data_IF_607661452098
#
_entry.id   IF_607661452098
#
_cell.length_a   1.000
_cell.length_b   1.000
_cell.length_c   1.000
_cell.angle_alpha   90.00
_cell.angle_beta   90.00
_cell.angle_gamma   90.00
#
_symmetry.space_group_name_H-M   'P 1'
#
loop_
_entity.id
_entity.type
_entity.pdbx_description
1 polymer ?
#
# COMPACT_ATOMS: atom_id res chain seq x y z
N UNK A 1 -24.81 44.96 18.31
CA UNK A 1 -23.45 44.89 17.24
C UNK A 1 -23.91 43.72 16.66
N UNK A 2 -23.57 43.68 15.18
CA UNK A 2 -23.52 42.27 14.96
C UNK A 2 -22.40 42.00 13.88
N UNK A 3 -21.66 40.34 14.31
CA UNK A 3 -20.49 40.01 13.95
C UNK A 3 -19.78 39.67 13.14
N UNK A 4 -20.09 40.75 11.97
CA UNK A 4 -19.75 40.03 10.96
C UNK A 4 -18.66 41.85 10.25
N UNK A 5 -17.65 42.11 11.42
CA UNK A 5 -17.05 43.36 10.97
C UNK A 5 -15.49 42.88 11.12
N UNK A 6 -15.14 41.20 10.75
CA UNK A 6 -13.87 40.81 10.47
C UNK A 6 -13.17 40.56 9.46
N UNK A 7 -13.78 40.82 8.28
CA UNK A 7 -13.95 39.66 7.33
C UNK A 7 -13.10 40.60 5.57
N UNK A 8 -12.52 42.43 6.39
CA UNK A 8 -12.15 43.05 5.58
C UNK A 8 -10.72 43.40 5.65
N UNK A 9 -9.74 42.58 6.33
CA UNK A 9 -8.42 42.56 6.50
C UNK A 9 -7.79 42.32 5.11
N UNK A 10 -7.33 43.20 4.23
CA UNK A 10 -6.28 43.48 3.36
C UNK A 10 -5.52 41.98 3.24
N UNK A 11 -5.53 41.26 2.35
CA UNK A 11 -4.19 39.52 2.31
C UNK A 11 -3.00 40.36 1.67
N UNK A 12 -2.18 40.66 2.76
CA UNK A 12 -0.77 41.30 2.23
C UNK A 12 -0.33 40.70 0.94
N UNK A 13 -0.11 40.94 -0.29
CA UNK A 13 0.54 40.24 -1.79
C UNK A 13 1.80 39.56 -0.79
N UNK A 14 2.15 38.06 -1.32
CA UNK A 14 3.23 37.54 -0.57
C UNK A 14 4.34 38.57 -1.32
N UNK A 15 5.40 38.59 -0.26
CA UNK A 15 6.42 39.44 -0.32
C UNK A 15 7.43 38.74 -1.02
N UNK A 16 7.28 37.29 -1.03
CA UNK A 16 8.23 36.53 -2.04
C UNK A 16 7.61 35.44 -2.91
N UNK A 17 7.77 35.84 -4.36
CA UNK A 17 7.28 34.91 -5.34
C UNK A 17 8.30 33.40 -5.27
N UNK A 18 8.00 32.83 -4.87
CA UNK A 18 8.76 31.31 -4.53
C UNK A 18 8.79 31.22 -6.24
N UNK A 19 9.79 31.27 -6.86
CA UNK A 19 10.09 30.68 -8.23
C UNK A 19 9.75 29.11 -8.32
N UNK A 20 8.65 28.44 -8.48
CA UNK A 20 7.67 27.18 -8.75
C UNK A 20 8.58 27.12 -10.03
N UNK A 21 9.81 26.57 -10.11
CA UNK A 21 10.42 26.08 -11.99
C UNK A 21 9.76 24.98 -11.61
N UNK A 22 9.15 24.90 -12.62
CA UNK A 22 8.04 23.98 -13.18
C UNK A 22 9.57 22.88 -14.17
N UNK A 23 10.33 22.46 -13.54
CA UNK A 23 11.29 21.51 -14.13
C UNK A 23 12.10 20.36 -12.81
N UNK A 24 11.02 20.10 -12.49
CA UNK A 24 10.96 18.79 -11.21
C UNK A 24 10.28 17.76 -11.91
N UNK A 25 11.12 16.97 -13.07
CA UNK A 25 11.02 15.40 -13.24
C UNK A 25 10.19 14.69 -12.33
N UNK A 26 8.93 14.63 -12.60
CA UNK A 26 8.03 13.57 -11.54
C UNK A 26 9.24 12.33 -10.58
N UNK A 27 8.84 12.98 -9.12
CA UNK A 27 9.85 11.94 -8.64
C UNK A 27 9.78 10.46 -8.48
N UNK A 28 11.19 10.12 -9.08
CA UNK A 28 10.51 8.55 -8.94
C UNK A 28 10.30 7.90 -8.13
N UNK A 29 9.46 6.54 -7.97
CA UNK A 29 9.13 5.53 -6.67
C UNK A 29 10.41 5.13 -6.17
N UNK A 30 10.92 5.39 -5.15
CA UNK A 30 11.92 5.07 -3.89
C UNK A 30 11.59 3.59 -3.22
N UNK A 31 10.36 3.15 -2.92
CA UNK A 31 10.03 1.78 -2.43
C UNK A 31 9.43 1.31 -2.95
N UNK A 32 9.30 -0.11 -2.69
CA UNK A 32 8.58 -1.42 -3.08
C UNK A 32 8.58 -2.19 -1.96
N UNK A 33 6.71 -2.13 -1.26
CA UNK A 33 6.86 -3.55 -0.07
C UNK A 33 6.35 -4.56 -0.87
N UNK A 34 6.98 -5.49 -0.29
CA UNK A 34 6.57 -6.91 -0.99
C UNK A 34 6.51 -7.88 0.66
N UNK A 35 5.19 -8.53 0.34
CA UNK A 35 4.95 -9.85 1.19
C UNK A 35 4.78 -11.24 0.51
N UNK A 36 5.14 -12.11 1.56
CA UNK A 36 5.14 -13.41 1.41
C UNK A 36 3.84 -14.04 1.56
N UNK A 37 3.19 -14.54 0.14
CA UNK A 37 2.18 -15.89 0.69
C UNK A 37 2.65 -16.72 1.11
N UNK A 38 2.05 -16.85 2.45
CA UNK A 38 1.75 -17.68 3.78
C UNK A 38 1.14 -19.35 2.89
N UNK A 39 -0.25 -19.27 2.34
CA UNK A 39 -0.72 -20.10 2.27
C UNK A 39 -1.60 -20.05 1.11
N UNK A 40 -2.27 -20.89 0.13
CA UNK A 40 -3.23 -20.82 -0.77
C UNK A 40 -4.25 -21.46 -0.61
N UNK A 41 -5.76 -21.75 -0.72
CA UNK A 41 -6.82 -22.21 -0.73
C UNK A 41 -8.11 -22.04 -1.01
N UNK A 42 -8.70 -22.51 -1.61
CA UNK A 42 -10.03 -22.37 -1.95
C UNK A 42 -11.38 -22.36 -0.88
N UNK A 43 -12.04 -21.03 -1.51
CA UNK A 43 -13.46 -21.27 -0.42
C UNK A 43 -14.39 -21.12 -1.21
N UNK A 44 -15.47 -21.39 -0.15
CA UNK A 44 -16.76 -21.97 -1.23
C UNK A 44 -18.24 -20.80 -0.99
N UNK A 45 -18.88 -20.43 -1.61
CA UNK A 45 -19.92 -19.24 -0.96
C UNK A 45 -20.51 -19.43 0.14
N UNK A 46 -20.57 -18.14 0.92
CA UNK A 46 -21.14 -18.17 2.31
C UNK A 46 -19.83 -18.47 3.20
N UNK A 47 -18.65 -19.13 3.01
CA UNK A 47 -17.76 -18.92 3.94
C UNK A 47 -17.46 -17.85 4.42
N UNK A 48 -17.19 -17.41 5.84
CA UNK A 48 -16.73 -16.28 5.82
C UNK A 48 -15.01 -16.16 5.87
N UNK A 49 -14.51 -15.04 5.38
CA UNK A 49 -13.05 -14.61 4.91
C UNK A 49 -12.51 -13.31 5.84
N UNK A 50 -11.47 -13.62 6.29
CA UNK A 50 -10.51 -12.90 7.32
C UNK A 50 -10.65 -12.34 8.69
N UNK A 51 -10.20 -11.43 9.15
CA UNK A 51 -10.77 -10.84 10.59
C UNK A 51 -12.30 -10.89 11.00
N UNK A 52 -12.66 -11.31 11.77
CA UNK A 52 -14.20 -11.19 11.58
C UNK A 52 -14.63 -11.56 11.34
N UNK A 53 -15.12 -12.38 9.78
CA UNK A 53 -15.12 -12.72 9.08
C UNK A 53 -16.51 -12.16 8.36
N UNK A 54 -15.82 -11.00 7.77
CA UNK A 54 -16.78 -9.85 7.40
C UNK A 54 -16.98 -9.55 5.94
N UNK A 55 -15.91 -10.62 5.18
CA UNK A 55 -16.53 -11.30 3.95
C UNK A 55 -17.08 -12.57 4.06
N UNK A 56 -17.74 -12.61 2.88
CA UNK A 56 -18.37 -13.64 2.51
C UNK A 56 -18.32 -14.07 0.99
N UNK A 57 -17.54 -14.95 -0.12
CA UNK A 57 -17.70 -15.24 -1.44
C UNK A 57 -19.40 -14.95 -1.79
N UNK A 58 -19.29 -14.91 -2.86
CA UNK A 58 -20.83 -15.72 -4.04
C UNK A 58 -20.44 -16.73 -4.65
N UNK A 59 -19.44 -16.69 -4.89
CA UNK A 59 -18.84 -17.66 -5.91
C UNK A 59 -17.77 -19.03 -5.60
N UNK A 60 -17.03 -19.60 -5.47
CA UNK A 60 -15.92 -20.56 -5.52
C UNK A 60 -14.99 -19.50 -5.79
N UNK A 61 -13.94 -19.46 -4.98
CA UNK A 61 -12.57 -18.25 -4.82
C UNK A 61 -11.38 -19.07 -4.89
N UNK A 62 -10.45 -18.81 -5.29
CA UNK A 62 -9.07 -18.89 -4.73
C UNK A 62 -8.52 -17.73 -4.17
N UNK A 63 -8.05 -18.12 -2.81
CA UNK A 63 -7.12 -16.96 -2.01
C UNK A 63 -6.25 -16.98 -1.73
N UNK A 64 -5.39 -16.35 -1.15
CA UNK A 64 -3.80 -16.33 -0.56
C UNK A 64 -3.92 -15.32 0.71
N UNK A 65 -3.26 -15.90 1.60
CA UNK A 65 -3.15 -15.40 2.60
C UNK A 65 -1.51 -14.87 2.70
N UNK A 66 -1.44 -13.58 2.85
CA UNK A 66 -0.29 -12.85 2.60
C UNK A 66 -0.20 -12.75 4.04
N UNK A 67 1.78 -12.55 4.61
CA UNK A 67 2.64 -12.17 5.63
C UNK A 67 2.83 -10.82 5.72
N UNK A 68 1.51 -10.23 6.31
CA UNK A 68 1.68 -8.67 6.65
C UNK A 68 0.23 -7.98 6.95
N UNK A 69 0.52 -7.42 8.28
CA UNK A 69 -0.66 -6.79 9.12
C UNK A 69 -0.27 -5.57 9.54
N UNK A 70 -1.48 -4.82 10.19
CA UNK A 70 -1.49 -3.74 10.76
C UNK A 70 -0.11 -3.91 11.62
N UNK A 71 0.22 -4.79 12.54
CA UNK A 71 1.74 -4.75 13.45
C UNK A 71 2.96 -4.51 12.34
N UNK A 72 3.13 -4.53 11.27
CA UNK A 72 3.99 -4.37 10.28
C UNK A 72 3.89 -2.93 10.25
N UNK A 73 2.87 -1.80 10.21
CA UNK A 73 2.40 -1.05 9.64
C UNK A 73 1.55 -0.35 7.90
N UNK A 74 0.98 -1.92 8.03
CA UNK A 74 0.06 -1.68 6.80
C UNK A 74 -1.02 -1.21 7.37
N UNK A 75 -1.70 -0.09 6.54
CA UNK A 75 -2.95 0.64 7.09
C UNK A 75 -4.17 -0.89 7.48
N UNK A 76 -4.52 -1.14 8.00
CA UNK A 76 -6.08 -1.74 8.84
C UNK A 76 -7.71 -0.72 8.14
N UNK A 77 -7.17 0.56 7.77
CA UNK A 77 -8.33 1.20 6.48
C UNK A 77 -8.06 1.24 5.48
N UNK A 78 -9.18 1.08 4.76
CA UNK A 78 -9.27 0.96 3.28
C UNK A 78 -9.00 -0.63 2.85
N UNK A 79 -9.10 -1.12 3.74
CA UNK A 79 -8.52 -2.70 3.67
C UNK A 79 -10.48 -3.50 2.34
N UNK A 80 -10.98 -3.29 2.48
CA UNK A 80 -11.99 -3.58 1.14
C UNK A 80 -12.01 -2.97 -0.32
N UNK A 81 -11.16 -1.71 -0.05
CA UNK A 81 -10.38 -0.66 -1.36
C UNK A 81 -9.31 -1.08 -2.10
N UNK A 82 -8.54 -1.69 -0.90
CA UNK A 82 -6.95 -2.29 -1.06
C UNK A 82 -6.83 -3.30 -2.05
N UNK A 83 -5.75 -3.61 -2.45
CA UNK A 83 -5.17 -4.58 -3.56
C UNK A 83 -3.83 -5.09 -3.54
N UNK A 84 -2.94 -6.18 -3.61
CA UNK A 84 -2.21 -6.58 -3.70
C UNK A 84 -1.94 -6.69 -5.10
N UNK A 85 -0.60 -6.87 -5.52
CA UNK A 85 -0.11 -7.01 -6.93
C UNK A 85 1.06 -8.37 -7.30
N UNK A 86 0.30 -9.29 -8.60
CA UNK A 86 1.19 -9.82 -9.02
C UNK A 86 1.77 -9.99 -10.34
N UNK A 87 3.09 -9.56 -10.49
CA UNK A 87 3.25 -8.94 -11.69
C UNK A 87 1.85 -7.85 -12.49
N UNK A 88 1.41 -8.05 -13.39
CA UNK A 88 0.52 -7.30 -14.23
C UNK A 88 -1.23 -7.50 -13.92
N UNK A 89 -1.05 -9.06 -12.51
CA UNK A 89 -2.35 -9.21 -11.92
C UNK A 89 -2.83 -8.69 -10.76
N UNK A 90 -4.06 -7.62 -10.62
CA UNK A 90 -4.45 -7.15 -9.45
C UNK A 90 -5.55 -8.29 -8.59
N UNK A 91 -4.61 -7.99 -7.51
CA UNK A 91 -5.32 -9.19 -5.99
C UNK A 91 -6.08 -8.55 -4.74
N UNK A 92 -7.17 -8.08 -5.23
CA UNK A 92 -8.03 -7.63 -4.62
C UNK A 92 -7.86 -8.14 -3.03
N UNK A 93 -8.00 -7.28 -2.44
CA UNK A 93 -8.07 -7.66 -0.27
C UNK A 93 -9.56 -7.84 -0.05
N UNK A 94 -9.64 -9.36 0.46
CA UNK A 94 -11.05 -9.63 1.16
C UNK A 94 -10.78 -9.70 2.61
N UNK A 95 -12.06 -9.15 3.23
CA UNK A 95 -12.13 -8.83 4.51
C UNK A 95 -11.30 -7.82 4.74
N UNK A 96 -11.05 -8.13 6.58
CA UNK A 96 -10.23 -6.84 7.10
C UNK A 96 -8.21 -7.24 7.39
N UNK A 97 -7.83 -6.50 7.41
CA UNK A 97 -6.22 -6.70 7.52
C UNK A 97 -6.18 -6.80 9.17
N UNK A 98 -5.46 -8.51 9.42
CA UNK A 98 -4.98 -8.74 10.68
C UNK A 98 -3.99 -8.32 11.24
N UNK A 99 -3.55 -8.82 12.55
CA UNK A 99 -2.53 -8.09 12.95
C UNK A 99 -1.08 -8.65 12.22
N UNK A 100 -0.67 -9.65 11.79
CA UNK A 100 0.22 -10.55 10.44
C UNK A 100 -0.26 -10.54 9.84
N UNK A 101 -1.26 -10.44 9.17
CA UNK A 101 -1.95 -10.99 7.78
C UNK A 101 -3.10 -10.64 6.80
N UNK A 102 -2.72 -10.56 5.79
CA UNK A 102 -4.19 -9.83 5.45
C UNK A 102 -4.58 -10.67 3.82
N UNK A 103 -6.10 -11.23 3.18
CA UNK A 103 -6.07 -12.38 2.68
C UNK A 103 -6.62 -11.41 1.69
N UNK A 104 -6.20 -12.00 -0.08
CA UNK A 104 -6.42 -11.50 -1.14
C UNK A 104 -7.11 -12.72 -1.97
N UNK A 105 -7.65 -11.72 -2.74
CA UNK A 105 -8.43 -13.00 -4.17
C UNK A 105 -7.44 -13.15 -5.18
N UNK A 106 -6.96 -14.56 -5.72
CA UNK A 106 -6.12 -14.68 -6.98
C UNK A 106 -6.51 -15.58 -7.57
N UNK A 107 -8.42 -15.82 -7.79
CA UNK A 107 -9.11 -16.38 -8.56
C UNK A 107 -8.47 -15.98 -10.17
N UNK A 108 -8.03 -14.83 -10.51
CA UNK A 108 -7.50 -14.20 -11.75
C UNK A 108 -6.23 -14.60 -12.12
N UNK A 109 -5.66 -15.40 -10.95
CA UNK A 109 -4.31 -15.26 -11.44
C UNK A 109 -3.98 -16.97 -11.93
N UNK A 110 -3.49 -17.39 -12.82
CA UNK A 110 -3.36 -18.81 -13.34
C UNK A 110 -2.67 -20.02 -12.60
N UNK A 111 -3.33 -20.78 -12.53
CA UNK A 111 -2.99 -22.47 -11.31
C UNK A 111 -1.68 -22.41 -11.61
N UNK A 112 -0.78 -22.46 -10.43
CA UNK A 112 0.66 -22.66 -10.20
C UNK A 112 1.51 -21.69 -10.80
N UNK A 113 0.64 -20.52 -10.88
CA UNK A 113 1.78 -19.41 -11.31
C UNK A 113 1.88 -18.62 -10.20
N UNK A 114 1.19 -18.71 -8.74
CA UNK A 114 1.42 -18.32 -7.20
C UNK A 114 1.62 -19.06 -6.71
N UNK A 115 2.30 -19.14 -5.56
CA UNK A 115 2.38 -20.50 -4.82
C UNK A 115 2.75 -19.99 -3.02
N UNK A 116 2.82 -20.78 -2.14
CA UNK A 116 3.43 -20.54 -0.95
C UNK A 116 5.22 -19.99 -1.47
N UNK A 117 5.68 -19.01 -0.03
CA UNK A 117 6.78 -18.43 -0.38
C UNK A 117 6.92 -17.65 -1.59
N UNK A 118 6.42 -17.01 -2.49
CA UNK A 118 6.13 -16.08 -3.27
C UNK A 118 5.87 -14.69 -3.09
N UNK A 119 6.29 -13.74 -3.51
CA UNK A 119 5.81 -12.14 -3.09
C UNK A 119 4.94 -12.01 -3.88
N UNK A 120 4.09 -11.08 -3.31
CA UNK A 120 3.65 -9.90 -4.10
C UNK A 120 3.74 -8.69 -3.64
N UNK A 121 3.64 -7.37 -4.26
CA UNK A 121 3.04 -6.93 -4.57
C UNK A 121 2.20 -5.63 -3.66
N UNK A 122 2.56 -5.05 -1.92
CA UNK A 122 1.58 -4.21 -1.54
C UNK A 122 1.57 -2.54 -2.30
N UNK A 123 3.32 -2.11 -2.38
CA UNK A 123 3.25 -0.97 -2.96
C UNK A 123 4.82 -1.21 -3.97
N UNK A 124 4.82 -0.67 -5.46
CA UNK A 124 5.39 -1.22 -6.48
C UNK A 124 4.67 -0.80 -7.89
N UNK A 125 5.47 -1.13 -9.17
CA UNK A 125 5.40 -0.56 -10.59
C UNK A 125 3.39 -0.51 -10.42
N UNK A 126 3.14 -0.98 -10.22
CA UNK A 126 0.92 -0.87 -10.21
C UNK A 126 0.23 -0.77 -9.25
N UNK A 127 1.11 -0.17 -7.91
CA UNK A 127 0.33 0.57 -7.15
C UNK A 127 1.41 1.76 -6.31
N UNK A 128 1.42 2.78 -6.61
CA UNK A 128 2.42 3.45 -5.70
C UNK A 128 2.08 3.61 -4.61
N UNK A 129 2.96 4.71 -3.49
CA UNK A 129 2.05 4.78 -2.13
C UNK A 129 1.32 5.87 -2.03
N UNK A 130 0.54 6.27 -3.13
CA UNK A 130 -0.24 7.53 -2.87
C UNK A 130 -1.73 6.48 -3.18
N UNK A 131 -1.39 5.78 -4.14
CA UNK A 131 -2.66 4.83 -4.42
C UNK A 131 -3.10 3.73 -3.04
N UNK A 132 -1.93 3.64 -2.28
CA UNK A 132 -2.18 2.61 -0.91
C UNK A 132 -3.32 3.92 -0.09
N UNK A 133 -2.53 5.20 -0.17
CA UNK A 133 -3.07 6.50 1.14
C UNK A 133 -4.25 6.55 0.95
N UNK A 134 -4.43 6.78 -0.36
CA UNK A 134 -5.95 7.47 -1.24
C UNK A 134 -6.72 6.22 -0.73
N UNK A 135 -6.52 4.83 -1.28
CA UNK A 135 -7.72 3.62 -0.50
C UNK A 135 -7.54 3.67 1.21
N UNK A 136 -7.00 3.67 2.40
CA UNK A 136 -6.67 4.24 3.29
C UNK A 136 -6.92 5.24 3.88
N UNK A 137 -7.50 6.17 3.13
CA UNK A 137 -8.12 7.37 3.18
C UNK A 137 -6.69 8.50 3.98
N UNK A 138 -5.85 8.79 4.10
CA UNK A 138 -4.88 9.29 4.12
C UNK A 138 -3.56 9.70 3.00
N UNK A 139 -2.09 10.15 3.74
CA UNK A 139 -1.56 10.78 2.30
C UNK A 139 -0.53 9.86 2.48
N UNK A 140 0.38 9.99 1.67
CA UNK A 140 1.79 8.79 1.78
C UNK A 140 2.70 8.76 2.73
N UNK A 141 2.52 10.08 3.11
CA UNK A 141 3.88 10.13 4.70
C UNK A 141 3.63 9.31 5.76
N UNK A 142 1.54 9.45 6.03
CA UNK A 142 1.68 8.61 6.78
C UNK A 142 1.79 6.89 6.56
N UNK A 143 1.57 6.59 5.40
CA UNK A 143 1.98 5.46 5.17
C UNK A 143 3.56 5.45 5.05
N UNK A 144 4.32 5.95 4.92
CA UNK A 144 5.71 5.27 4.52
C UNK A 144 6.36 5.50 6.04
N UNK A 145 5.70 6.43 6.98
CA UNK A 145 6.28 6.85 8.34
C UNK A 145 5.80 5.45 9.06
N UNK A 146 4.33 4.63 8.73
CA UNK A 146 3.89 3.66 9.61
C UNK A 146 4.44 2.42 9.25
N UNK A 147 5.42 2.31 8.24
CA UNK A 147 6.08 1.05 8.01
C UNK A 147 6.82 0.60 8.70
N UNK A 148 6.65 -0.09 9.80
CA UNK A 148 7.55 -0.73 11.09
C UNK A 148 8.89 -1.02 11.10
N UNK A 149 9.22 -1.68 12.10
CA UNK A 149 10.69 -2.62 12.32
C UNK A 149 10.99 -3.86 11.58
N UNK A 150 9.32 -4.58 11.73
CA UNK A 150 9.52 -5.85 11.40
C UNK A 150 9.61 -6.34 9.68
N UNK A 151 9.94 -5.25 8.69
CA UNK A 151 9.92 -5.59 7.46
C UNK A 151 11.86 -5.14 7.91
N UNK A 152 12.16 -6.58 6.49
CA UNK A 152 13.38 -6.51 6.07
C UNK A 152 13.49 -5.49 5.08
N UNK A 153 14.41 -4.70 5.15
CA UNK A 153 14.33 -3.32 3.67
C UNK A 153 16.18 -3.64 3.83
N UNK A 154 15.86 -3.57 1.78
CA UNK A 154 16.84 -3.89 1.34
C UNK A 154 17.27 -2.37 0.33
N UNK A 155 18.02 -1.84 0.37
CA UNK A 155 18.75 -0.48 -0.42
C UNK A 155 19.24 -0.70 -1.87
N UNK A 156 18.40 -0.65 -2.65
CA UNK A 156 19.05 -0.55 -4.08
C UNK A 156 19.36 0.39 -4.67
N UNK A 157 20.85 0.82 -5.08
CA UNK A 157 21.04 2.39 -5.58
C UNK A 157 22.23 3.01 -4.50
N UNK A 158 23.36 2.01 -4.39
CA UNK A 158 24.64 2.40 -4.04
C UNK A 158 26.07 1.16 -4.80
N UNK A 159 26.32 1.47 -6.19
CA UNK A 159 27.36 1.13 -6.85
C UNK A 159 27.76 1.96 -7.45
N UNK A 160 28.81 2.96 -6.32
CA UNK A 160 30.27 3.61 -6.19
C UNK A 160 30.35 3.94 -5.20
N UNK A 161 31.15 3.20 -4.71
CA UNK A 161 32.53 3.38 -3.50
C UNK A 161 33.76 3.34 -4.11
N UNK A 162 33.81 5.00 -4.66
CA UNK A 162 35.26 5.04 -4.43
C UNK A 162 36.40 4.78 -3.42
N UNK A 163 37.03 3.62 -4.06
CA UNK A 163 38.01 3.44 -3.19
C UNK A 163 39.03 4.48 -2.57
N UNK A 164 38.99 4.71 -1.41
CA UNK A 164 40.48 4.99 -0.87
C UNK A 164 41.21 5.00 -0.94
N UNK A 165 42.30 4.54 -1.63
CA UNK A 165 43.32 4.85 -2.19
C UNK A 165 44.30 5.53 -1.22
N UNK A 166 45.33 5.00 -1.09
CA UNK A 166 46.27 5.75 0.14
C UNK A 166 46.20 6.38 1.45
#
# INVERSE_FOLDING_TARGET
MKVNDFLDFPVPEPKYKIPITKSAEEPSPVVRLQAHVLQIREILPGEGVGYGLTYRPERVRRIATVAVGYADGFSRHGAGQGCAWFEDIRLPILGRVSMDSLIVDISDVPEGKLGPDMMVDLIGPRRSVDDVAEAAGTIGYEVLTSLGHRFHREYVGNQENPSRGD
#
